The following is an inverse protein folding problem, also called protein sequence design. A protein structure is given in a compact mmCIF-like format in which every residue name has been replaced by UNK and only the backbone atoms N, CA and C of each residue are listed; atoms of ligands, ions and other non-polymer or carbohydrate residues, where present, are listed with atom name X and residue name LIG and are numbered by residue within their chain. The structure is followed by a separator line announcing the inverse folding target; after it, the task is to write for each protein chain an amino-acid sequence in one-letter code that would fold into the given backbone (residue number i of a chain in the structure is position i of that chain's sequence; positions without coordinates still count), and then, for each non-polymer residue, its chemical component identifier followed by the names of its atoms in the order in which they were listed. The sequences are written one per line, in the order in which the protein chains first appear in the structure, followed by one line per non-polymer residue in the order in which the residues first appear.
data_IF_621877942345
#
_entry.id   IF_621877942345
#
_cell.length_a   1.000
_cell.length_b   1.000
_cell.length_c   1.000
_cell.angle_alpha   90.00
_cell.angle_beta   90.00
_cell.angle_gamma   90.00
#
_symmetry.space_group_name_H-M   'P 1'
#
loop_
_entity.id
_entity.type
_entity.pdbx_description
1 polymer ?
#
# COMPACT_ATOMS: atom_id res chain seq x y z
N UNK A 1 11.61 -35.14 19.42
CA UNK A 1 11.18 -33.51 19.98
C UNK A 1 12.74 -32.37 19.43
N UNK A 2 11.61 -31.49 18.39
CA UNK A 2 12.60 -30.37 18.12
C UNK A 2 12.31 -29.15 18.94
N UNK A 3 13.41 -28.45 19.60
CA UNK A 3 12.79 -27.60 20.45
C UNK A 3 12.91 -26.10 20.29
N UNK A 4 12.65 -26.15 18.63
CA UNK A 4 12.79 -25.06 18.08
C UNK A 4 11.11 -24.91 17.81
N UNK A 5 10.71 -23.67 18.08
CA UNK A 5 8.99 -23.58 17.64
C UNK A 5 8.98 -23.52 15.70
N UNK A 6 8.23 -24.52 14.92
CA UNK A 6 8.34 -24.48 13.65
C UNK A 6 8.17 -22.65 13.20
N UNK A 7 8.87 -22.58 12.02
CA UNK A 7 8.72 -21.63 11.45
C UNK A 7 8.43 -21.69 10.07
N UNK A 8 7.50 -20.09 9.22
CA UNK A 8 7.44 -20.00 8.37
C UNK A 8 8.75 -19.39 7.84
N UNK A 9 9.06 -19.44 6.66
CA UNK A 9 9.83 -18.57 5.89
C UNK A 9 9.27 -18.14 4.66
N UNK A 10 10.01 -16.53 4.50
CA UNK A 10 9.22 -15.26 3.76
C UNK A 10 10.18 -14.74 3.52
N UNK A 11 10.05 -14.67 1.81
CA UNK A 11 10.89 -13.45 0.92
C UNK A 11 10.05 -11.85 0.95
N UNK A 12 9.82 -10.94 1.55
CA UNK A 12 9.48 -9.43 1.17
C UNK A 12 10.30 -9.01 -0.20
N UNK A 13 9.93 -8.41 -1.24
CA UNK A 13 10.40 -7.35 -2.22
C UNK A 13 9.58 -5.98 -2.01
N UNK A 14 10.24 -5.19 -1.74
CA UNK A 14 10.43 -3.34 -1.75
C UNK A 14 11.35 -2.76 -2.32
N UNK A 15 10.57 -1.82 -2.73
CA UNK A 15 11.73 -0.62 -3.26
C UNK A 15 11.58 1.07 -2.50
N UNK A 16 12.19 1.22 -2.60
CA UNK A 16 12.32 2.77 -1.50
C UNK A 16 12.03 3.89 -2.31
N UNK A 17 11.81 5.05 -1.57
CA UNK A 17 10.75 6.27 -2.29
C UNK A 17 12.09 6.90 -3.60
N UNK A 18 13.22 6.98 -2.96
CA UNK A 18 14.49 7.79 -3.21
C UNK A 18 14.88 7.14 -4.82
N UNK A 19 14.53 5.89 -5.41
CA UNK A 19 14.71 5.32 -6.12
C UNK A 19 13.44 5.41 -7.90
N UNK A 20 12.54 6.20 -7.16
CA UNK A 20 11.83 6.01 -8.21
C UNK A 20 11.50 7.35 -8.32
N UNK A 21 12.03 7.99 -7.91
CA UNK A 21 12.86 10.21 -7.99
C UNK A 21 13.49 10.62 -8.87
N UNK A 22 13.16 10.46 -10.18
CA UNK A 22 13.66 10.71 -11.19
C UNK A 22 14.65 12.30 -11.46
N UNK A 23 14.32 13.08 -10.19
CA UNK A 23 14.98 14.28 -10.15
C UNK A 23 16.03 14.39 -9.29
N UNK A 24 16.51 12.89 -8.35
CA UNK A 24 17.97 12.51 -7.64
C UNK A 24 18.88 12.03 -8.66
N UNK A 25 18.51 11.69 -9.81
CA UNK A 25 19.29 11.29 -11.25
C UNK A 25 20.23 12.45 -11.85
N UNK A 26 19.10 13.62 -11.63
CA UNK A 26 19.81 14.66 -12.75
C UNK A 26 20.32 15.59 -11.58
N UNK A 27 20.60 15.84 -10.47
CA UNK A 27 21.27 16.87 -9.91
C UNK A 27 22.96 15.78 -10.16
N UNK A 28 23.82 17.06 -10.38
CA UNK A 28 25.47 16.52 -10.66
C UNK A 28 25.81 15.75 -9.35
N UNK A 29 25.45 15.77 -8.24
CA UNK A 29 26.01 14.83 -7.25
C UNK A 29 25.64 13.15 -7.91
N UNK A 30 24.35 13.09 -8.57
CA UNK A 30 23.78 11.70 -8.78
C UNK A 30 24.89 11.13 -9.94
N UNK A 31 25.78 11.54 -10.32
CA UNK A 31 26.62 11.41 -11.46
C UNK A 31 28.16 11.54 -10.78
N UNK A 32 28.49 11.63 -9.65
CA UNK A 32 29.70 11.30 -8.83
C UNK A 32 29.72 9.84 -8.21
N UNK A 33 28.44 9.79 -7.58
CA UNK A 33 28.46 8.66 -7.21
C UNK A 33 28.73 6.94 -7.80
N UNK A 34 28.57 6.97 -8.88
CA UNK A 34 29.36 5.79 -9.57
C UNK A 34 30.49 5.50 -9.71
N UNK A 35 31.49 6.01 -9.14
CA UNK A 35 32.68 5.84 -8.37
C UNK A 35 32.82 5.88 -6.71
N UNK A 36 32.91 4.19 -6.12
CA UNK A 36 33.36 4.33 -4.83
C UNK A 36 32.20 5.00 -3.61
N UNK A 37 31.24 5.57 -3.82
CA UNK A 37 30.36 6.79 -3.19
C UNK A 37 28.98 5.71 -3.07
N UNK A 38 28.48 4.85 -4.07
CA UNK A 38 27.84 4.77 -3.91
C UNK A 38 26.80 3.52 -3.26
N UNK A 39 28.18 2.41 -3.03
CA UNK A 39 27.88 1.47 -2.43
C UNK A 39 27.57 1.81 -0.33
N UNK A 40 27.85 2.49 -0.23
CA UNK A 40 27.83 3.08 1.48
C UNK A 40 25.90 3.41 1.57
N UNK A 41 25.40 4.18 0.52
CA UNK A 41 24.20 4.74 -0.03
C UNK A 41 23.50 3.72 0.09
N UNK A 42 23.42 2.84 -0.67
CA UNK A 42 22.63 1.57 -0.88
C UNK A 42 22.78 0.69 0.85
N UNK A 43 24.00 0.40 0.97
CA UNK A 43 23.79 -0.67 2.46
C UNK A 43 23.48 0.26 3.82
N UNK A 44 23.47 1.49 3.75
CA UNK A 44 22.89 2.33 4.96
C UNK A 44 21.53 2.10 4.75
N UNK A 45 21.20 2.27 3.23
CA UNK A 45 19.71 2.08 3.08
C UNK A 45 19.07 0.77 3.39
N UNK A 46 19.70 -0.55 2.90
CA UNK A 46 19.14 -1.71 2.94
C UNK A 46 18.95 -2.07 4.46
N UNK A 47 20.21 -1.47 5.49
CA UNK A 47 19.83 -1.91 7.00
C UNK A 47 18.95 -1.04 7.48
N UNK A 48 18.55 0.13 7.06
CA UNK A 48 16.96 0.97 7.52
C UNK A 48 16.16 0.23 7.48
N UNK A 49 15.81 -1.18 6.49
CA UNK A 49 14.57 -1.66 7.01
C UNK A 49 14.61 -3.07 7.83
N UNK A 50 15.72 -3.19 8.31
CA UNK A 50 16.08 -4.29 9.48
C UNK A 50 15.95 -3.85 10.58
N UNK A 51 15.67 -4.39 11.87
CA UNK A 51 15.35 -4.50 13.36
C UNK A 51 13.99 -4.35 13.48
N UNK A 52 13.91 -3.00 14.17
CA UNK A 52 12.27 -2.98 14.26
C UNK A 52 11.65 -2.26 13.47
N UNK A 53 11.65 -1.73 12.12
CA UNK A 53 11.89 -0.80 11.10
C UNK A 53 10.31 -0.86 10.60
N UNK A 54 10.07 -2.35 10.39
CA UNK A 54 8.80 -3.15 9.16
C UNK A 54 8.61 -4.16 10.32
N UNK A 55 7.25 -3.77 10.40
CA UNK A 55 6.40 -4.99 11.30
C UNK A 55 5.56 -6.00 10.24
N UNK A 56 5.54 -6.90 10.21
CA UNK A 56 4.39 -8.00 9.62
C UNK A 56 3.80 -8.81 10.90
N UNK A 57 2.30 -9.42 10.05
CA UNK A 57 1.35 -10.01 10.80
C UNK A 57 0.75 -11.45 10.11
N UNK A 58 0.89 -12.38 10.29
CA UNK A 58 0.01 -13.15 9.28
C UNK A 58 -1.77 -13.32 9.71
N UNK A 59 -2.27 -13.31 8.67
CA UNK A 59 -3.69 -13.79 8.90
C UNK A 59 -4.24 -15.31 8.46
N UNK A 60 -4.73 -15.82 9.38
CA UNK A 60 -5.01 -16.75 9.04
C UNK A 60 -6.66 -16.60 7.69
N UNK A 61 -6.61 -18.06 6.99
CA UNK A 61 -8.00 -17.65 6.31
C UNK A 61 -8.75 -19.34 6.72
N UNK A 62 -8.37 -20.15 7.24
CA UNK A 62 -8.71 -21.08 7.98
C UNK A 62 -9.32 -21.38 9.53
N UNK A 63 -8.77 -20.52 10.60
CA UNK A 63 -8.98 -20.61 11.52
C UNK A 63 -8.95 -19.40 12.12
N UNK A 64 -10.67 -19.48 12.88
CA UNK A 64 -10.70 -18.16 13.28
C UNK A 64 -10.54 -17.87 15.08
N UNK A 65 -10.70 -16.51 15.27
CA UNK A 65 -10.08 -16.28 16.93
C UNK A 65 -11.62 -16.29 17.50
N UNK A 66 -11.88 -16.15 18.44
CA UNK A 66 -13.14 -15.83 19.46
C UNK A 66 -14.36 -14.99 18.71
N UNK A 67 -14.07 -14.56 17.94
CA UNK A 67 -15.18 -12.91 17.14
C UNK A 67 -15.29 -13.55 15.93
N UNK A 68 -14.89 -14.63 15.43
CA UNK A 68 -15.18 -15.67 14.03
C UNK A 68 -14.04 -14.86 13.02
N UNK A 69 -13.27 -14.03 13.43
CA UNK A 69 -12.13 -13.58 12.42
C UNK A 69 -10.82 -14.11 12.58
N UNK A 70 -10.15 -14.13 11.55
CA UNK A 70 -8.91 -14.96 10.93
C UNK A 70 -7.89 -14.87 12.35
N UNK A 71 -7.51 -15.66 12.71
CA UNK A 71 -6.20 -15.70 13.89
C UNK A 71 -5.32 -14.76 13.01
N UNK A 72 -5.09 -13.62 13.61
CA UNK A 72 -3.58 -12.87 13.49
C UNK A 72 -2.41 -13.37 14.13
N UNK A 73 -1.63 -13.95 13.39
CA UNK A 73 -0.32 -14.11 14.22
C UNK A 73 0.79 -13.05 14.87
N UNK A 74 1.80 -13.68 15.67
CA UNK A 74 2.91 -12.83 16.39
C UNK A 74 3.53 -11.64 15.27
N UNK A 75 4.10 -10.69 16.01
CA UNK A 75 4.64 -9.65 15.05
C UNK A 75 6.14 -10.40 14.70
N UNK A 76 6.43 -10.34 13.28
CA UNK A 76 7.52 -10.22 12.90
C UNK A 76 8.20 -9.53 11.78
N UNK A 77 9.60 -9.52 11.71
CA UNK A 77 10.62 -8.14 11.33
C UNK A 77 11.70 -8.59 10.13
N UNK A 78 11.54 -7.88 9.47
CA UNK A 78 13.19 -8.26 8.30
C UNK A 78 14.47 -8.82 9.38
N UNK A 79 14.51 -9.47 8.80
CA UNK A 79 15.97 -10.12 9.67
C UNK A 79 17.26 -10.06 8.51
N UNK A 80 17.36 -10.00 7.58
CA UNK A 80 18.37 -9.72 6.43
C UNK A 80 18.41 -9.71 4.88
N UNK A 81 19.07 -8.52 4.50
CA UNK A 81 18.88 -8.60 2.73
C UNK A 81 19.29 -10.16 1.90
N UNK A 82 18.33 -10.20 1.08
CA UNK A 82 18.82 -11.42 0.15
C UNK A 82 19.85 -10.85 -1.30
N UNK A 83 21.02 -10.90 -0.84
CA UNK A 83 21.22 -10.34 -2.13
C UNK A 83 21.56 -11.71 -3.16
N UNK A 84 21.49 -11.24 -4.36
CA UNK A 84 21.47 -11.93 -5.47
C UNK A 84 20.10 -12.71 -5.76
N UNK A 85 18.95 -12.51 -5.84
CA UNK A 85 18.04 -13.04 -5.76
C UNK A 85 17.46 -12.90 -7.54
N UNK A 86 17.36 -14.13 -8.32
CA UNK A 86 17.16 -13.73 -9.99
C UNK A 86 16.43 -13.10 -10.44
N UNK A 87 15.13 -13.46 -9.83
CA UNK A 87 13.75 -12.78 -9.86
C UNK A 87 13.60 -11.23 -9.81
N UNK A 88 14.64 -10.66 -8.67
CA UNK A 88 14.48 -9.59 -8.73
C UNK A 88 14.29 -8.30 -9.61
N UNK A 89 13.55 -7.53 -9.97
CA UNK A 89 13.61 -6.47 -10.59
C UNK A 89 14.50 -5.22 -10.54
N UNK A 90 14.66 -4.30 -11.81
CA UNK A 90 15.22 -3.36 -11.48
C UNK A 90 15.06 -2.52 -10.45
N UNK A 91 16.41 -2.03 -9.16
CA UNK A 91 15.82 -1.34 -8.38
C UNK A 91 15.15 -2.02 -6.88
N UNK A 92 14.65 -2.87 -6.80
CA UNK A 92 14.22 -4.00 -6.47
C UNK A 92 14.91 -4.47 -4.55
N UNK A 93 14.57 -4.87 -3.76
CA UNK A 93 15.07 -4.58 -2.60
C UNK A 93 14.72 -6.46 -2.26
N UNK A 94 15.08 -7.56 -1.96
CA UNK A 94 14.33 -8.73 -1.22
C UNK A 94 15.08 -8.70 0.46
N UNK A 95 14.39 -9.24 0.85
CA UNK A 95 14.56 -9.38 2.69
C UNK A 95 14.41 -10.84 3.11
N UNK A 96 15.11 -11.25 3.81
CA UNK A 96 14.07 -12.34 4.66
C UNK A 96 13.18 -12.13 5.96
N UNK A 97 12.03 -12.63 6.06
CA UNK A 97 11.20 -12.42 7.14
C UNK A 97 10.93 -14.30 7.88
N UNK A 98 10.88 -14.20 8.94
CA UNK A 98 10.43 -15.21 9.69
C UNK A 98 9.36 -15.29 10.39
N UNK A 99 8.57 -15.99 10.39
CA UNK A 99 7.38 -15.97 11.57
C UNK A 99 6.93 -17.14 12.26
N UNK A 100 7.24 -16.83 13.50
CA UNK A 100 7.01 -18.01 14.36
C UNK A 100 5.35 -18.50 13.56
N UNK A 101 5.37 -19.60 13.50
CA UNK A 101 4.61 -20.91 13.18
C UNK A 101 3.60 -21.62 14.43
N UNK A 102 2.63 -21.05 15.21
CA UNK A 102 1.76 -21.59 15.82
C UNK A 102 1.00 -22.64 14.76
N UNK A 103 0.69 -24.06 15.28
CA UNK A 103 -0.15 -24.65 14.43
C UNK A 103 -1.72 -23.93 14.54
N UNK A 104 -1.71 -23.49 15.56
CA UNK A 104 -2.84 -23.14 16.08
C UNK A 104 -3.41 -21.77 14.84
N UNK A 105 -2.71 -21.32 14.50
CA UNK A 105 -3.03 -19.83 13.90
C UNK A 105 -3.02 -20.47 11.88
N UNK A 106 -2.67 -21.64 11.55
CA UNK A 106 -3.51 -21.87 10.48
C UNK A 106 -2.81 -21.94 9.06
N UNK A 107 -3.63 -21.64 8.17
CA UNK A 107 -2.95 -21.28 6.97
C UNK A 107 -3.14 -19.65 6.16
N UNK A 108 -1.95 -19.10 6.23
CA UNK A 108 -1.89 -17.38 6.12
C UNK A 108 -2.79 -17.23 4.38
N UNK A 109 -4.10 -16.48 5.00
CA UNK A 109 -3.97 -15.68 3.66
C UNK A 109 -4.68 -14.25 3.10
N UNK A 110 -3.82 -13.63 4.37
CA UNK A 110 -3.48 -12.07 4.29
C UNK A 110 -2.66 -11.97 5.46
N UNK A 111 -2.14 -10.44 5.32
CA UNK A 111 -1.43 -10.10 6.78
C UNK A 111 -1.30 -8.77 6.53
N UNK A 112 -1.04 -8.00 7.93
CA UNK A 112 -0.63 -6.69 8.18
C UNK A 112 0.28 -6.30 8.25
N UNK A 113 0.90 -5.24 7.33
CA UNK A 113 2.23 -4.52 7.41
C UNK A 113 2.14 -3.15 7.94
N UNK A 114 3.37 -2.83 8.80
CA UNK A 114 3.43 -1.66 9.57
C UNK A 114 4.74 -1.11 9.52
N UNK A 115 4.84 0.43 8.57
CA UNK A 115 5.76 1.00 8.59
C UNK A 115 6.25 1.88 9.84
N UNK A 116 7.56 1.38 10.59
CA UNK A 116 8.03 2.14 11.69
C UNK A 116 9.16 3.43 11.45
N UNK A 117 9.04 3.43 9.88
CA UNK A 117 10.69 4.39 9.31
C UNK A 117 9.54 5.36 8.88
N UNK A 118 10.44 6.84 8.75
CA UNK A 118 9.97 8.08 8.76
C UNK A 118 9.42 8.49 7.25
N UNK A 119 10.26 7.61 6.40
CA UNK A 119 10.19 7.35 4.72
C UNK A 119 9.22 6.45 4.16
N UNK A 120 8.13 6.85 3.12
CA UNK A 120 7.48 5.93 2.99
C UNK A 120 8.04 4.39 1.54
N UNK A 121 7.75 3.72 1.10
CA UNK A 121 8.34 2.76 0.61
C UNK A 121 7.25 1.58 -0.31
N UNK A 122 7.56 1.41 -1.38
CA UNK A 122 6.64 0.64 -2.29
C UNK A 122 6.78 -0.87 -1.99
N UNK A 123 6.18 -1.54 -1.43
CA UNK A 123 6.16 -2.81 -0.94
C UNK A 123 5.23 -3.67 -2.15
N UNK A 124 6.56 -4.14 -2.95
CA UNK A 124 5.95 -5.25 -3.96
C UNK A 124 5.36 -6.55 -4.12
N UNK A 125 6.23 -7.06 -2.79
CA UNK A 125 5.22 -8.78 -2.68
C UNK A 125 5.85 -8.86 -1.45
N UNK A 126 5.43 -10.35 -0.72
CA UNK A 126 5.37 -11.11 0.13
C UNK A 126 5.37 -12.28 -0.73
N UNK A 127 6.35 -13.94 -0.28
CA UNK A 127 5.79 -15.11 -0.92
C UNK A 127 6.56 -15.45 0.78
N UNK A 128 5.91 -16.44 0.93
CA UNK A 128 5.62 -17.50 1.85
C UNK A 128 6.16 -18.55 1.33
N UNK A 129 7.28 -18.95 1.94
CA UNK A 129 7.57 -20.61 1.23
C UNK A 129 7.95 -21.62 2.52
N UNK A 130 7.44 -22.82 2.76
CA UNK A 130 7.94 -24.34 3.17
C UNK A 130 6.64 -23.97 4.10
N UNK A 131 5.31 -23.83 4.03
CA UNK A 131 4.24 -23.69 4.92
C UNK A 131 3.91 -24.89 5.57
N UNK A 132 4.23 -25.17 6.25
CA UNK A 132 3.33 -27.09 6.94
C UNK A 132 2.34 -27.23 6.32
N UNK A 133 2.30 -28.53 6.80
CA UNK A 133 1.32 -29.33 5.90
C UNK A 133 1.23 -29.78 4.09
N UNK A 134 2.54 -28.84 3.78
CA UNK A 134 2.64 -29.75 2.60
C UNK A 134 0.88 -28.32 1.75
N UNK A 135 1.41 -27.20 2.17
CA UNK A 135 0.36 -25.84 1.37
C UNK A 135 1.07 -25.47 0.28
N UNK A 136 2.34 -25.82 0.29
CA UNK A 136 3.42 -25.05 -0.80
C UNK A 136 3.59 -23.57 -0.65
N UNK A 137 3.49 -22.81 -1.36
CA UNK A 137 4.15 -21.32 -1.33
C UNK A 137 3.17 -20.45 -1.70
N UNK A 138 3.03 -19.49 -1.04
CA UNK A 138 2.03 -18.42 -1.10
C UNK A 138 2.61 -17.22 -1.15
N UNK A 139 2.10 -16.84 -2.60
CA UNK A 139 2.18 -15.21 -3.29
C UNK A 139 1.16 -14.55 -2.73
N UNK A 140 1.75 -12.97 -2.14
CA UNK A 140 1.05 -12.30 -2.24
C UNK A 140 1.93 -10.56 -2.66
N UNK A 141 0.73 -10.26 -3.77
CA UNK A 141 0.70 -9.41 -4.87
C UNK A 141 0.92 -8.39 -4.42
N UNK A 142 1.56 -6.91 -4.04
CA UNK A 142 0.91 -6.47 -3.20
C UNK A 142 1.17 -4.84 -3.83
N UNK A 143 2.24 -4.52 -4.68
CA UNK A 143 2.69 -3.01 -5.24
C UNK A 143 1.98 -1.46 -4.73
N UNK A 144 1.68 -1.60 -3.73
CA UNK A 144 1.51 -0.10 -3.36
C UNK A 144 2.92 -0.03 -1.83
N UNK A 145 2.32 1.88 -1.99
CA UNK A 145 2.97 2.48 -0.73
C UNK A 145 2.65 2.55 0.65
N UNK A 146 3.86 1.90 1.42
CA UNK A 146 3.55 2.22 2.57
C UNK A 146 4.03 2.99 3.55
N UNK A 147 3.19 4.18 3.50
CA UNK A 147 3.38 4.99 4.56
C UNK A 147 3.69 4.64 5.89
N UNK A 148 4.26 5.57 7.04
CA UNK A 148 4.43 5.51 8.22
C UNK A 148 3.14 4.95 8.90
N UNK A 149 3.28 4.18 10.08
CA UNK A 149 1.98 3.76 10.71
C UNK A 149 1.44 4.80 11.32
N UNK A 150 1.91 5.88 11.71
CA UNK A 150 0.93 7.21 12.02
C UNK A 150 0.25 7.55 11.52
N UNK A 151 -0.04 7.53 9.94
CA UNK A 151 -0.47 8.44 9.04
C UNK A 151 -1.75 7.64 8.69
N UNK A 152 -1.82 6.30 8.93
CA UNK A 152 -3.07 5.73 8.73
C UNK A 152 -3.87 5.42 10.26
N UNK A 153 -5.44 5.29 9.90
CA UNK A 153 -6.39 4.97 10.78
C UNK A 153 -6.36 3.23 11.21
N UNK A 154 -6.29 2.66 10.03
CA UNK A 154 -6.34 1.37 10.45
C UNK A 154 -4.59 0.80 9.55
N UNK A 155 -4.57 -0.62 10.10
CA UNK A 155 -3.29 -1.15 9.74
C UNK A 155 -3.21 -1.47 8.24
N UNK A 156 -2.21 -1.43 7.07
CA UNK A 156 -2.26 -1.91 5.80
C UNK A 156 -2.43 -3.59 5.79
N UNK A 157 -4.00 -3.72 5.24
CA UNK A 157 -3.87 -5.19 4.92
C UNK A 157 -3.14 -5.81 3.37
N UNK A 158 -3.09 -6.86 3.25
CA UNK A 158 -2.71 -7.53 1.89
C UNK A 158 -3.14 -9.15 1.90
N UNK A 159 -4.11 -9.64 0.66
CA UNK A 159 -4.38 -10.77 0.36
C UNK A 159 -3.44 -11.75 -0.13
N UNK A 160 -3.49 -12.81 -0.11
CA UNK A 160 -3.20 -13.90 -1.14
C UNK A 160 -3.97 -13.97 -2.45
N UNK A 161 -2.68 -14.33 -3.29
CA UNK A 161 -3.10 -14.06 -4.73
C UNK A 161 -4.35 -14.87 -4.88
N UNK A 162 -4.89 -15.50 -4.26
CA UNK A 162 -6.25 -16.29 -4.81
C UNK A 162 -7.64 -15.69 -4.93
N UNK A 163 -8.19 -15.95 -5.98
CA UNK A 163 -9.46 -15.41 -6.41
C UNK A 163 -10.57 -15.83 -5.65
N UNK A 164 -11.43 -14.86 -4.99
CA UNK A 164 -12.79 -15.72 -4.70
C UNK A 164 -13.95 -14.59 -4.97
N UNK A 165 -14.82 -14.71 -5.56
CA UNK A 165 -16.39 -14.52 -5.91
C UNK A 165 -16.75 -14.10 -3.90
N UNK A 166 -17.64 -12.75 -3.59
CA UNK A 166 -18.01 -12.64 -1.88
C UNK A 166 -18.17 -13.97 -1.27
N UNK A 167 -19.41 -14.56 -1.79
CA UNK A 167 -20.01 -16.25 -2.03
C UNK A 167 -18.97 -17.20 -1.29
N UNK A 168 -17.49 -17.14 -2.11
CA UNK A 168 -16.70 -17.75 -1.98
C UNK A 168 -15.36 -17.27 -1.10
N UNK A 169 -15.21 -16.47 -0.77
CA UNK A 169 -14.55 -15.89 0.69
C UNK A 169 -14.19 -16.79 2.02
N UNK A 170 -13.25 -16.98 2.16
CA UNK A 170 -12.88 -18.37 3.29
C UNK A 170 -13.93 -17.22 4.62
N UNK A 171 -14.37 -17.80 5.04
CA UNK A 171 -15.41 -17.21 6.26
C UNK A 171 -14.63 -16.11 7.47
N UNK A 172 -13.10 -16.83 7.59
CA UNK A 172 -12.43 -15.94 9.02
C UNK A 172 -12.17 -15.04 7.76
N UNK A 173 -11.98 -14.63 6.50
CA UNK A 173 -11.66 -13.33 5.80
C UNK A 173 -12.42 -12.20 5.07
N UNK A 174 -13.91 -12.79 5.55
CA UNK A 174 -14.96 -11.62 5.04
C UNK A 174 -14.95 -10.70 5.68
N UNK A 175 -14.86 -10.80 7.39
CA UNK A 175 -14.87 -9.86 7.72
C UNK A 175 -13.63 -8.51 7.54
N UNK A 176 -12.25 -8.71 7.25
CA UNK A 176 -11.16 -8.09 6.76
C UNK A 176 -11.09 -7.42 5.15
N UNK A 177 -12.21 -8.38 4.11
CA UNK A 177 -12.61 -8.04 2.97
C UNK A 177 -13.31 -6.69 2.84
N UNK A 178 -14.37 -6.80 3.80
CA UNK A 178 -15.83 -5.59 4.70
C UNK A 178 -15.15 -4.60 4.77
N UNK A 179 -13.71 -4.94 5.65
CA UNK A 179 -13.53 -3.47 6.32
C UNK A 179 -12.28 -3.33 5.70
N UNK A 180 -11.69 -3.76 4.98
CA UNK A 180 -10.63 -2.90 3.22
C UNK A 180 -11.92 -2.21 2.40
N UNK A 181 -12.83 -2.91 1.85
CA UNK A 181 -13.47 -1.92 1.20
C UNK A 181 -14.22 -1.36 1.94
N UNK A 182 -14.67 -1.03 3.10
CA UNK A 182 -15.21 0.34 3.78
C UNK A 182 -14.24 1.49 3.80
N UNK A 183 -12.92 0.48 4.29
CA UNK A 183 -11.78 2.42 4.27
C UNK A 183 -11.16 2.35 3.16
N UNK A 184 -11.25 1.52 1.74
CA UNK A 184 -11.37 2.66 0.19
C UNK A 184 -12.59 3.18 -0.05
N UNK A 185 -13.84 3.35 0.61
CA UNK A 185 -14.65 4.19 0.18
C UNK A 185 -14.62 5.36 1.06
N UNK A 186 -14.01 5.35 2.65
CA UNK A 186 -14.17 6.72 3.04
C UNK A 186 -15.14 6.71 3.67
N UNK A 187 -15.66 8.23 4.35
CA UNK A 187 -16.99 9.09 4.41
C UNK A 187 -17.26 10.03 3.54
N UNK A 188 -16.85 10.35 2.74
CA UNK A 188 -17.27 11.64 1.82
C UNK A 188 -17.08 13.19 2.25
N UNK A 189 -16.18 12.36 3.41
CA UNK A 189 -15.69 14.10 4.10
C UNK A 189 -14.41 14.42 4.14
N UNK A 190 -13.95 16.14 4.47
CA UNK A 190 -12.65 16.02 4.45
C UNK A 190 -11.83 16.07 3.05
N UNK A 191 -10.79 16.92 3.30
CA UNK A 191 -9.64 17.50 2.01
C UNK A 191 -8.91 15.61 2.16
N UNK A 192 -8.25 15.34 0.83
CA UNK A 192 -7.53 14.34 1.14
C UNK A 192 -6.46 14.10 1.07
N UNK A 193 -5.51 13.64 1.75
CA UNK A 193 -3.95 13.36 1.75
C UNK A 193 -3.31 12.65 1.30
N UNK A 194 -1.62 12.67 0.96
CA UNK A 194 -1.41 12.15 -0.21
C UNK A 194 -1.49 10.66 0.02
N UNK A 195 -1.23 10.34 1.72
CA UNK A 195 -1.32 8.70 1.94
C UNK A 195 -2.48 8.06 2.09
N UNK A 196 -3.08 8.89 1.59
CA UNK A 196 -5.16 8.61 1.79
C UNK A 196 -5.08 7.61 0.39
N UNK A 197 -5.78 6.46 0.72
CA UNK A 197 -5.99 5.60 -0.26
C UNK A 197 -7.86 5.35 -0.66
N UNK A 198 -8.78 6.86 -0.07
CA UNK A 198 -10.15 6.48 -0.08
C UNK A 198 -10.40 7.15 -1.42
N UNK A 199 -11.29 6.41 -2.61
CA UNK A 199 -11.96 6.66 -3.73
C UNK A 199 -13.39 6.93 -3.50
N UNK A 200 -13.68 8.19 -3.76
CA UNK A 200 -15.40 8.75 -3.76
C UNK A 200 -15.25 9.52 -5.21
N UNK A 201 -16.24 9.97 -5.32
CA UNK A 201 -16.52 10.62 -6.65
C UNK A 201 -17.00 11.90 -6.35
N UNK A 202 -16.65 12.91 -7.53
CA UNK A 202 -17.41 14.09 -7.41
C UNK A 202 -17.49 14.93 -8.82
N UNK A 203 -17.94 16.01 -9.10
CA UNK A 203 -17.79 17.06 -10.22
C UNK A 203 -16.81 17.70 -10.47
N UNK A 204 -16.67 18.19 -11.59
CA UNK A 204 -15.93 18.86 -12.32
C UNK A 204 -15.72 20.48 -12.09
N UNK A 205 -15.94 20.53 -10.70
CA UNK A 205 -15.78 22.59 -10.10
C UNK A 205 -14.69 22.43 -10.00
N UNK A 206 -13.56 22.21 -10.25
CA UNK A 206 -11.95 22.59 -10.21
C UNK A 206 -11.62 23.00 -11.25
N UNK A 207 -12.13 22.79 -12.41
CA UNK A 207 -11.51 23.66 -13.56
C UNK A 207 -11.00 25.18 -13.80
N UNK A 208 -11.92 25.83 -12.61
CA UNK A 208 -12.04 27.70 -12.74
C UNK A 208 -11.59 27.98 -11.83
N UNK A 209 -11.15 29.28 -11.91
CA UNK A 209 -10.26 29.81 -10.31
C UNK A 209 -11.21 31.49 -10.52
N UNK A 210 -12.39 31.59 -10.00
CA UNK A 210 -13.10 32.11 -10.28
C UNK A 210 -12.63 33.80 -8.69
N UNK A 211 -11.72 33.31 -8.58
CA UNK A 211 -11.50 33.99 -7.02
C UNK A 211 -10.09 34.97 -7.39
N UNK A 212 -9.54 34.70 -9.28
CA UNK A 212 -8.86 35.55 -9.67
C UNK A 212 -9.72 36.54 -10.71
N UNK A 213 -10.95 36.55 -10.95
CA UNK A 213 -12.01 37.25 -11.68
C UNK A 213 -12.59 36.46 -12.84
N UNK A 214 -13.80 36.97 -13.28
CA UNK A 214 -14.55 36.35 -13.89
C UNK A 214 -13.88 35.50 -15.04
N UNK A 215 -12.94 35.90 -15.66
CA UNK A 215 -12.22 35.42 -17.15
C UNK A 215 -12.33 33.94 -16.77
N UNK A 216 -11.35 33.63 -15.24
CA UNK A 216 -10.95 32.46 -14.77
C UNK A 216 -12.15 31.32 -14.60
N UNK A 217 -13.21 32.21 -14.21
CA UNK A 217 -14.51 31.00 -13.82
C UNK A 217 -15.18 30.32 -15.07
N UNK A 218 -15.23 29.45 -14.68
CA UNK A 218 -15.70 27.72 -15.60
C UNK A 218 -17.38 27.33 -15.33
N UNK A 219 -17.81 27.29 -15.40
CA UNK A 219 -19.15 26.30 -15.24
C UNK A 219 -18.71 24.94 -14.69
N UNK A 220 -19.81 24.76 -13.66
CA UNK A 220 -19.84 22.92 -12.96
C UNK A 220 -20.05 22.14 -13.94
N UNK A 221 -19.40 21.36 -14.37
CA UNK A 221 -19.65 19.79 -15.34
C UNK A 221 -19.92 18.74 -14.69
N UNK A 222 -20.71 18.02 -14.56
CA UNK A 222 -21.31 16.52 -14.37
C UNK A 222 -22.90 17.59 -12.70
N UNK A 223 -23.64 16.96 -12.61
CA UNK A 223 -24.64 17.09 -11.59
C UNK A 223 -25.82 17.42 -12.04
N UNK A 224 -25.66 18.13 -12.75
CA UNK A 224 -27.27 18.79 -13.82
C UNK A 224 -27.63 18.42 -15.21
N UNK A 225 -28.77 18.79 -15.68
CA UNK A 225 -28.90 18.18 -16.93
C UNK A 225 -28.49 19.24 -18.16
N UNK A 226 -28.13 20.85 -17.51
CA UNK A 226 -27.60 21.26 -18.74
C UNK A 226 -26.13 20.96 -18.91
N UNK A 227 -25.57 20.71 -17.49
CA UNK A 227 -24.10 20.08 -18.40
C UNK A 227 -23.95 18.63 -17.45
N UNK A 228 -24.45 17.92 -17.84
CA UNK A 228 -24.31 16.10 -18.61
C UNK A 228 -22.81 15.96 -17.99
N UNK A 229 -22.33 14.96 -17.38
CA UNK A 229 -20.49 14.83 -17.67
C UNK A 229 -20.15 13.68 -16.66
N UNK A 230 -19.27 12.69 -16.89
CA UNK A 230 -18.77 11.78 -16.02
C UNK A 230 -17.89 12.71 -14.34
N UNK A 231 -18.43 11.56 -13.49
CA UNK A 231 -17.83 12.05 -11.86
C UNK A 231 -16.13 11.74 -12.03
N UNK A 232 -15.69 12.58 -11.08
CA UNK A 232 -14.54 12.59 -11.32
C UNK A 232 -13.71 11.89 -9.61
N UNK A 233 -12.23 11.22 -9.45
CA UNK A 233 -12.22 11.52 -8.04
C UNK A 233 -11.96 12.39 -7.43
N UNK A 234 -12.86 12.44 -5.88
CA UNK A 234 -13.00 13.78 -4.73
C UNK A 234 -11.68 13.68 -4.42
N UNK A 235 -11.51 15.17 -4.50
CA UNK A 235 -10.09 15.44 -3.99
C UNK A 235 -10.47 16.33 -2.55
N UNK A 236 -11.92 16.65 -2.05
CA UNK A 236 -12.37 17.51 -0.83
C UNK A 236 -11.48 18.96 -0.39
N UNK A 237 -10.88 19.40 -1.49
CA UNK A 237 -10.01 21.06 -1.20
C UNK A 237 -11.10 21.90 -0.94
N UNK A 238 -10.66 22.63 0.04
CA UNK A 238 -11.72 23.55 0.45
C UNK A 238 -12.54 24.36 -0.31
N UNK A 239 -13.66 25.13 -0.88
CA UNK A 239 -14.52 25.92 -1.81
C UNK A 239 -13.60 27.39 -1.52
N UNK A 240 -13.97 27.86 -3.06
CA UNK A 240 -13.60 28.80 -3.11
C UNK A 240 -13.87 30.21 -2.27
N UNK A 241 -13.77 31.94 -2.42
CA UNK A 241 -14.17 31.91 -1.76
C UNK A 241 -16.38 32.41 -2.17
N UNK A 242 -16.10 32.65 -3.37
CA UNK A 242 -17.44 32.53 -3.92
C UNK A 242 -18.21 31.13 -3.17
N UNK A 243 -17.53 29.91 -2.66
CA UNK A 243 -18.32 28.82 -2.35
C UNK A 243 -18.83 28.35 -3.45
N UNK A 244 -18.67 28.04 -4.61
CA UNK A 244 -19.09 27.37 -5.28
C UNK A 244 -18.47 26.25 -6.09
N UNK A 245 -17.30 26.76 -6.11
CA UNK A 245 -15.87 26.03 -6.75
C UNK A 245 -15.30 25.16 -5.69
N UNK A 246 -14.01 24.74 -6.35
CA UNK A 246 -13.27 23.82 -5.34
C UNK A 246 -11.85 24.76 -5.73
N UNK A 247 -10.82 25.09 -4.41
CA UNK A 247 -9.83 25.67 -5.00
C UNK A 247 -8.77 24.94 -5.87
N UNK A 248 -8.20 26.12 -7.08
CA UNK A 248 -7.39 25.60 -8.38
C UNK A 248 -6.81 25.61 -7.56
N UNK A 249 -5.48 24.04 -7.33
CA UNK A 249 -4.27 24.03 -7.87
C UNK A 249 -3.73 23.86 -8.98
N UNK A 250 -2.53 24.04 -9.63
CA UNK A 250 -1.69 23.57 -10.54
C UNK A 250 -1.63 21.82 -10.02
N UNK A 251 -2.58 21.23 -10.82
CA UNK A 251 -2.68 19.63 -10.78
C UNK A 251 -1.51 18.92 -10.05
N UNK A 252 -1.82 18.43 -8.72
CA UNK A 252 -0.49 17.90 -8.12
C UNK A 252 -0.48 16.80 -9.13
N UNK A 253 0.20 16.88 -9.78
CA UNK A 253 0.98 16.07 -10.80
C UNK A 253 2.11 15.44 -9.92
N UNK A 254 1.72 14.51 -9.62
CA UNK A 254 2.65 12.92 -9.48
C UNK A 254 2.64 11.95 -8.35
N UNK A 255 1.62 12.49 -7.26
CA UNK A 255 1.48 11.37 -6.37
C UNK A 255 0.13 10.66 -6.33
N UNK A 256 -0.72 11.51 -6.29
CA UNK A 256 -2.34 11.18 -6.00
C UNK A 256 -3.13 10.19 -6.54
N UNK A 257 -2.68 9.59 -7.58
CA UNK A 257 -2.91 8.44 -7.86
C UNK A 257 -1.45 7.10 -8.62
N UNK A 258 -0.76 7.78 -7.60
CA UNK A 258 0.55 6.51 -7.86
C UNK A 258 -0.27 5.27 -7.82
N UNK A 259 0.07 4.56 -9.48
CA UNK A 259 -0.91 2.97 -9.64
C UNK A 259 -0.75 2.13 -9.13
N UNK A 260 -1.96 1.82 -8.63
CA UNK A 260 -2.44 0.29 -7.90
C UNK A 260 -2.53 -0.32 -9.07
N UNK A 261 -2.05 -0.81 -9.91
CA UNK A 261 -2.05 -1.10 -10.71
C UNK A 261 -3.21 -2.49 -10.46
N UNK A 262 -3.81 -3.30 -9.46
CA UNK A 262 -3.91 -4.55 -9.69
C UNK A 262 -4.96 -4.45 -8.64
N UNK A 263 -5.59 -3.93 -7.98
CA UNK A 263 -7.00 -3.66 -7.32
C UNK A 263 -8.38 -3.43 -7.82
N UNK A 264 -8.27 -2.79 -9.02
CA UNK A 264 -9.29 -2.09 -10.15
C UNK A 264 -10.34 -3.31 -10.94
N UNK A 265 -9.47 -4.41 -10.98
CA UNK A 265 -10.45 -5.77 -12.18
C UNK A 265 -10.80 -6.53 -10.92
N UNK A 266 -10.71 -6.77 -9.70
CA UNK A 266 -11.01 -8.43 -8.93
C UNK A 266 -12.10 -7.62 -8.13
N UNK A 267 -12.97 -6.54 -8.40
CA UNK A 267 -14.10 -6.16 -7.09
C UNK A 267 -15.04 -6.10 -7.56
N UNK A 268 -15.71 -6.22 -9.06
CA UNK A 268 -17.00 -6.44 -9.17
C UNK A 268 -17.43 -7.88 -9.87
#
# INVERSE_FOLDING_TARGET
MTLFGQTITGTVVLMQKNVLDINSLTSVEGLLDTGLGGFTSIVDTVTSFLGRSVAFQLISSDKVDSSGKGKVGNTAYLKGAINNLPTLGDKQNAFKIEFDYDSNVGIPGAFYVKNYMSNEFLLVSLTLDDIPNNVGTIHFVCNSWIYNAKNYQSDRIFFANNNYLPSKTPSALVYYRELELKNLRGDGTGERKEWERIYDYDVYNDLGDPDKGVAYARPVLGGSSTYPYPRRGRTGRKPTNTGLYQTYLKIMHRNFWKVETHLQVNFT
#
